data_IF_486167147964
#
_entry.id   IF_486167147964
#
_cell.length_a   1.000
_cell.length_b   1.000
_cell.length_c   1.000
_cell.angle_alpha   90.00
_cell.angle_beta   90.00
_cell.angle_gamma   90.00
#
_symmetry.space_group_name_H-M   'P 1'
#
loop_
_entity.id
_entity.type
_entity.pdbx_description
1 polymer ?
#
# COMPACT_ATOMS: atom_id res chain seq x y z
N UNK A 1 4.02 4.79 2.88
CA UNK A 1 4.43 3.61 3.51
C UNK A 1 6.06 3.56 3.03
N UNK A 2 5.86 2.98 1.56
CA UNK A 2 7.11 2.52 0.78
C UNK A 2 8.02 4.03 1.08
N UNK A 3 7.79 5.01 0.41
CA UNK A 3 8.64 6.70 0.69
C UNK A 3 9.18 6.45 1.89
N UNK A 4 8.74 6.38 2.85
CA UNK A 4 8.85 6.45 4.47
C UNK A 4 10.00 5.58 4.79
N UNK A 5 9.87 4.10 4.28
CA UNK A 5 10.59 3.42 4.70
C UNK A 5 12.16 3.67 3.89
N UNK A 6 12.03 4.24 2.72
CA UNK A 6 12.67 4.05 1.76
C UNK A 6 13.77 5.10 2.72
N UNK A 7 13.11 6.10 3.51
CA UNK A 7 13.66 7.23 3.30
C UNK A 7 14.59 7.26 4.76
N UNK A 8 13.65 6.36 5.84
CA UNK A 8 14.37 5.36 7.21
C UNK A 8 15.51 4.89 6.44
N UNK A 9 15.30 4.29 5.54
CA UNK A 9 16.46 3.13 4.90
C UNK A 9 17.78 4.09 4.76
N UNK A 10 17.13 5.41 3.94
CA UNK A 10 18.68 6.10 3.87
C UNK A 10 19.46 6.70 4.91
N UNK A 11 18.50 7.20 5.57
CA UNK A 11 18.59 7.90 7.14
C UNK A 11 19.94 6.64 7.84
N UNK A 12 19.30 5.76 7.91
CA UNK A 12 20.23 4.49 8.43
C UNK A 12 21.60 4.42 7.79
N UNK A 13 21.94 4.25 6.69
CA UNK A 13 22.65 4.30 5.97
C UNK A 13 23.69 5.36 5.82
N UNK A 14 23.25 6.62 5.60
CA UNK A 14 24.21 7.70 5.94
C UNK A 14 24.36 7.76 7.50
N UNK A 15 24.32 7.47 8.24
CA UNK A 15 24.85 7.28 10.01
C UNK A 15 25.63 6.20 9.65
N UNK A 16 25.37 5.09 9.25
CA UNK A 16 26.48 4.09 9.55
C UNK A 16 27.66 4.56 8.63
N UNK A 17 27.65 5.23 7.37
CA UNK A 17 28.62 5.96 6.86
C UNK A 17 29.48 7.22 7.14
N UNK A 18 28.88 8.08 7.89
CA UNK A 18 29.64 9.05 8.98
C UNK A 18 30.77 8.48 10.01
N UNK A 19 29.89 7.17 10.49
CA UNK A 19 30.44 6.61 12.00
C UNK A 19 31.85 5.22 11.84
N UNK A 20 31.60 4.57 9.81
CA UNK A 20 32.56 4.29 9.37
C UNK A 20 33.99 5.33 9.04
N UNK A 21 33.05 6.59 8.57
CA UNK A 21 34.36 7.91 8.49
C UNK A 21 35.10 8.04 9.57
N UNK A 22 34.15 8.11 11.03
CA UNK A 22 35.03 8.36 11.91
C UNK A 22 35.81 7.41 12.33
N UNK A 23 35.50 6.48 12.42
CA UNK A 23 36.45 5.05 13.01
C UNK A 23 37.51 5.22 12.16
N UNK A 24 37.50 5.59 10.98
CA UNK A 24 38.73 5.75 9.98
C UNK A 24 39.64 7.18 10.07
N UNK A 25 38.87 7.89 10.35
CA UNK A 25 40.13 9.29 10.81
C UNK A 25 40.21 8.88 12.65
N UNK A 26 39.94 8.33 12.90
CA UNK A 26 40.88 7.85 14.84
C UNK A 26 41.57 6.88 14.44
N UNK A 27 41.46 5.78 13.56
CA UNK A 27 42.71 4.76 12.70
C UNK A 27 43.65 5.63 12.41
N UNK A 28 43.37 6.95 11.78
CA UNK A 28 44.50 7.65 10.93
C UNK A 28 45.60 8.03 11.99
N UNK A 29 44.91 8.59 12.89
CA UNK A 29 44.98 9.50 14.23
C UNK A 29 45.64 9.05 15.14
N UNK A 30 45.53 7.73 15.69
CA UNK A 30 46.27 6.68 16.35
C UNK A 30 47.55 6.22 15.32
N UNK A 31 47.76 6.60 14.19
CA UNK A 31 48.61 5.58 13.16
C UNK A 31 49.47 7.07 12.58
N UNK A 32 49.27 8.11 13.36
CA UNK A 32 49.68 9.49 13.13
C UNK A 32 50.38 9.66 14.41
N UNK A 33 52.16 9.52 14.51
CA UNK A 33 52.77 9.29 15.86
C UNK A 33 52.59 10.94 15.09
N UNK A 34 53.35 11.42 16.40
CA UNK A 34 53.32 12.68 16.37
C UNK A 34 54.67 13.54 16.15
N UNK A 35 54.65 14.13 14.88
CA UNK A 35 55.59 14.59 14.58
C UNK A 35 55.61 16.06 15.38
N UNK A 36 56.58 15.72 16.47
CA UNK A 36 57.03 16.39 17.22
C UNK A 36 58.47 17.42 16.79
N UNK A 37 57.81 18.60 15.62
CA UNK A 37 58.60 19.11 15.07
C UNK A 37 59.75 19.79 16.93
N UNK A 38 60.66 19.37 16.82
CA UNK A 38 61.74 19.27 17.56
C UNK A 38 62.63 20.84 16.95
N UNK A 39 61.93 22.23 18.09
CA UNK A 39 62.54 23.32 17.84
C UNK A 39 63.65 23.26 19.01
N UNK A 40 64.99 23.07 18.11
CA UNK A 40 66.61 23.33 18.92
C UNK A 40 66.78 24.05 19.48
N UNK A 41 65.48 25.23 18.98
CA UNK A 41 65.86 26.69 19.99
C UNK A 41 65.81 26.97 21.55
N UNK A 42 65.13 26.11 21.95
CA UNK A 42 64.22 26.23 23.30
C UNK A 42 64.74 24.81 24.09
N UNK A 43 65.91 24.43 24.36
CA UNK A 43 67.05 23.68 25.44
C UNK A 43 68.09 24.06 25.77
N UNK A 44 68.25 25.47 25.09
CA UNK A 44 69.45 26.31 25.55
C UNK A 44 69.65 27.36 26.33
N UNK A 45 68.48 27.72 27.16
CA UNK A 45 68.44 28.59 28.19
C UNK A 45 68.44 28.06 29.70
N UNK A 46 68.04 26.56 29.86
CA UNK A 46 67.94 26.20 31.43
C UNK A 46 68.39 24.81 31.72
N UNK A 47 69.88 25.13 32.10
CA UNK A 47 70.71 24.92 33.34
C UNK A 47 71.82 25.29 33.46
N UNK A 48 72.49 26.45 34.27
CA UNK A 48 73.81 26.39 34.12
C UNK A 48 74.12 25.33 35.14
N UNK A 49 75.39 24.14 34.28
CA UNK A 49 76.42 23.07 35.23
C UNK A 49 77.23 23.64 34.22
N UNK A 50 78.72 24.27 34.74
CA UNK A 50 80.11 24.30 33.26
C UNK A 50 80.44 22.58 33.85
N UNK A 51 79.73 21.83 32.41
CA UNK A 51 80.37 20.52 32.49
C UNK A 51 81.45 20.71 31.10
N UNK A 52 82.68 20.08 32.14
CA UNK A 52 84.11 19.86 31.38
C UNK A 52 84.36 19.14 30.32
N UNK A 53 84.35 19.75 29.11
CA UNK A 53 84.75 19.59 27.69
C UNK A 53 85.22 18.29 27.61
N UNK A 54 86.70 18.19 29.01
CA UNK A 54 87.46 16.59 29.15
C UNK A 54 86.38 15.43 28.94
N UNK A 55 85.52 15.42 29.98
CA UNK A 55 84.22 14.41 29.97
C UNK A 55 83.60 13.85 28.64
N UNK A 56 83.98 14.54 27.74
CA UNK A 56 83.22 14.19 26.29
C UNK A 56 83.99 13.50 25.34
N UNK A 57 85.39 13.67 25.58
CA UNK A 57 86.27 13.15 25.18
C UNK A 57 87.20 11.75 25.49
N UNK A 58 86.62 11.59 26.81
CA UNK A 58 87.20 9.82 26.97
C UNK A 58 86.32 8.62 26.11
N UNK A 59 86.39 8.12 24.67
CA UNK A 59 86.24 7.46 24.50
C UNK A 59 87.36 6.35 24.84
N UNK A 60 86.55 6.22 26.21
CA UNK A 60 86.99 4.39 26.95
C UNK A 60 86.25 3.51 26.38
N UNK A 61 87.27 2.92 25.32
CA UNK A 61 86.48 1.39 25.28
C UNK A 61 86.18 0.60 26.66
N UNK A 62 85.08 0.28 26.53
CA UNK A 62 84.35 -0.33 27.47
C UNK A 62 85.70 -1.58 28.50
N UNK A 63 86.29 -1.43 29.19
CA UNK A 63 86.94 -2.42 29.67
C UNK A 63 86.47 -3.88 29.49
N UNK A 64 86.87 -5.03 29.37
CA UNK A 64 86.79 -6.09 29.46
C UNK A 64 85.99 -6.52 30.80
N UNK A 65 86.24 -5.85 32.24
CA UNK A 65 85.74 -5.76 33.43
C UNK A 65 83.66 -5.15 32.96
N UNK A 66 83.73 -4.40 32.89
CA UNK A 66 82.58 -3.79 32.63
C UNK A 66 81.99 -4.54 31.23
N UNK A 67 82.23 -5.20 30.69
CA UNK A 67 81.40 -6.27 29.36
C UNK A 67 80.66 -7.13 30.30
N UNK A 68 81.72 -8.04 30.36
CA UNK A 68 81.19 -9.44 31.65
C UNK A 68 80.57 -8.89 32.25
N UNK A 69 80.84 -7.70 33.27
CA UNK A 69 79.57 -7.41 34.55
C UNK A 69 78.58 -7.39 33.62
N UNK A 70 77.88 -6.37 32.91
CA UNK A 70 76.86 -6.13 31.69
C UNK A 70 76.48 -7.31 31.21
N UNK A 71 77.21 -8.66 30.92
CA UNK A 71 76.56 -9.96 30.40
C UNK A 71 76.10 -10.70 31.64
N UNK A 72 76.67 -10.58 33.10
CA UNK A 72 76.14 -11.27 33.48
C UNK A 72 75.02 -10.73 34.38
N UNK A 73 74.96 -9.19 34.43
CA UNK A 73 73.43 -8.58 35.06
C UNK A 73 72.37 -9.30 34.12
N UNK A 74 72.67 -9.05 32.62
CA UNK A 74 72.08 -10.11 31.55
C UNK A 74 71.10 -11.30 32.22
N UNK A 75 72.34 -11.96 31.87
CA UNK A 75 72.75 -13.83 32.54
C UNK A 75 71.61 -13.34 34.18
N UNK A 76 71.87 -12.75 34.62
CA UNK A 76 70.63 -12.82 35.74
C UNK A 76 69.54 -12.63 36.16
N UNK A 77 69.31 -11.42 35.12
CA UNK A 77 67.66 -10.94 34.91
C UNK A 77 67.55 -12.18 33.70
N UNK A 78 67.56 -12.92 32.88
CA UNK A 78 67.35 -14.27 32.62
C UNK A 78 66.68 -14.80 33.30
N UNK A 79 67.75 -15.74 34.06
CA UNK A 79 67.80 -16.38 35.02
C UNK A 79 66.48 -16.69 36.01
N UNK A 80 66.39 -15.21 36.51
CA UNK A 80 64.65 -14.95 37.26
C UNK A 80 63.69 -14.79 36.69
N UNK A 81 63.76 -14.40 34.95
CA UNK A 81 62.23 -14.33 34.39
C UNK A 81 62.07 -16.05 34.19
N UNK A 82 63.41 -16.67 33.96
CA UNK A 82 62.75 -18.52 33.52
C UNK A 82 62.42 -18.65 34.61
N UNK A 83 62.64 -18.37 36.07
CA UNK A 83 62.26 -19.25 37.46
C UNK A 83 61.20 -19.02 37.28
N UNK A 84 60.45 -17.19 37.13
CA UNK A 84 59.14 -17.26 37.71
C UNK A 84 58.09 -17.50 36.49
N UNK A 85 58.51 -17.91 34.90
CA UNK A 85 57.86 -18.35 34.14
C UNK A 85 57.47 -20.19 34.27
N UNK A 86 58.35 -20.83 35.45
CA UNK A 86 58.15 -21.75 35.54
C UNK A 86 57.09 -22.31 36.94
N UNK A 87 56.97 -20.84 37.47
CA UNK A 87 55.80 -21.25 38.36
C UNK A 87 54.53 -20.36 38.11
N UNK A 88 54.42 -19.75 36.96
CA UNK A 88 53.51 -19.01 36.48
C UNK A 88 52.45 -19.74 36.01
N UNK A 89 52.17 -21.00 36.16
CA UNK A 89 50.96 -21.27 36.09
C UNK A 89 50.11 -21.40 36.92
N UNK A 90 50.06 -20.82 38.03
CA UNK A 90 49.14 -20.04 39.04
C UNK A 90 48.96 -18.52 38.44
N UNK A 91 48.32 -17.77 38.17
CA UNK A 91 47.60 -16.69 37.22
C UNK A 91 47.83 -15.71 38.76
N UNK A 92 48.83 -15.18 38.76
CA UNK A 92 49.04 -13.78 39.97
C UNK A 92 50.62 -13.97 39.66
N UNK A 93 50.68 -12.51 39.40
CA UNK A 93 52.03 -11.72 38.29
C UNK A 93 52.64 -11.46 39.73
N UNK A 94 53.92 -12.26 39.93
CA UNK A 94 54.78 -12.20 41.25
C UNK A 94 55.70 -11.13 40.86
N UNK A 95 55.59 -9.52 41.09
CA UNK A 95 56.30 -8.70 40.92
C UNK A 95 57.96 -8.69 41.91
N UNK A 96 58.70 -8.75 40.37
CA UNK A 96 59.89 -9.38 40.67
C UNK A 96 60.19 -8.12 41.15
N UNK A 97 61.00 -7.72 41.91
CA UNK A 97 61.61 -7.06 42.63
C UNK A 97 63.08 -7.28 42.62
N UNK A 98 63.70 -6.68 41.52
CA UNK A 98 65.10 -6.08 41.04
C UNK A 98 65.43 -6.36 42.43
N UNK A 99 66.49 -7.50 42.91
CA UNK A 99 67.50 -7.23 44.08
C UNK A 99 68.35 -6.06 43.47
N UNK A 100 68.65 -5.24 44.38
CA UNK A 100 68.98 -4.33 43.76
C UNK A 100 70.42 -4.39 44.51
N UNK A 101 71.67 -5.62 43.85
CA UNK A 101 72.66 -5.67 43.86
C UNK A 101 74.04 -4.37 43.73
N UNK A 102 74.49 -4.29 45.20
CA UNK A 102 75.32 -2.67 45.40
C UNK A 102 76.42 -2.93 44.20
N UNK A 103 76.42 -1.54 43.33
CA UNK A 103 77.05 -1.24 42.51
C UNK A 103 78.85 -1.43 43.00
N UNK A 104 79.44 -2.16 43.79
CA UNK A 104 80.71 -2.01 44.22
C UNK A 104 81.36 -3.52 43.88
N UNK A 105 80.78 -4.48 43.62
CA UNK A 105 81.64 -5.78 43.10
C UNK A 105 82.55 -5.60 41.92
N UNK A 106 83.94 -5.40 42.08
CA UNK A 106 84.65 -5.92 40.95
C UNK A 106 84.54 -6.99 40.47
N UNK A 107 84.17 -7.21 39.28
CA UNK A 107 84.26 -8.20 38.53
C UNK A 107 84.83 -9.67 38.70
N UNK A 108 84.80 -10.40 39.38
CA UNK A 108 85.55 -11.87 39.65
C UNK A 108 85.12 -12.47 38.89
N UNK A 109 86.39 -13.89 38.48
CA UNK A 109 85.78 -14.53 37.84
C UNK A 109 84.94 -15.47 37.99
N UNK A 110 84.60 -16.27 39.16
CA UNK A 110 83.77 -16.79 39.87
C UNK A 110 81.97 -16.48 39.50
N UNK A 111 81.59 -15.16 38.93
CA UNK A 111 80.25 -15.00 38.89
C UNK A 111 79.50 -15.18 37.93
N UNK A 112 80.65 -15.28 36.92
CA UNK A 112 80.01 -15.54 35.37
C UNK A 112 79.38 -17.56 35.50
N UNK A 113 80.70 -18.04 36.32
CA UNK A 113 80.60 -19.25 36.64
C UNK A 113 79.43 -19.62 37.27
N UNK A 114 78.84 -18.92 38.28
CA UNK A 114 77.79 -19.14 39.07
C UNK A 114 76.47 -19.43 38.24
N UNK A 115 76.54 -17.88 37.62
CA UNK A 115 75.17 -17.43 37.04
C UNK A 115 75.13 -18.81 35.83
N UNK A 116 76.28 -19.07 35.11
CA UNK A 116 76.50 -20.18 33.85
C UNK A 116 75.74 -21.79 34.55
N UNK A 117 75.88 -22.02 35.92
CA UNK A 117 76.03 -23.42 36.71
C UNK A 117 73.79 -23.20 36.93
N UNK A 118 73.90 -21.97 37.76
CA UNK A 118 72.43 -22.08 37.49
C UNK A 118 71.29 -21.45 36.42
N UNK A 119 72.08 -21.44 35.39
CA UNK A 119 71.39 -21.50 34.04
C UNK A 119 70.78 -23.02 33.73
N UNK A 120 72.35 -23.98 34.07
CA UNK A 120 72.57 -25.49 33.95
C UNK A 120 71.59 -26.21 34.58
N UNK A 121 71.02 -25.48 35.40
CA UNK A 121 70.52 -26.38 36.68
C UNK A 121 68.86 -26.00 36.32
N UNK A 122 68.75 -24.83 35.87
CA UNK A 122 67.10 -24.55 35.49
C UNK A 122 67.04 -25.16 34.57
N UNK A 123 67.89 -25.40 33.46
CA UNK A 123 67.45 -26.59 32.10
C UNK A 123 67.29 -27.19 32.42
N UNK A 124 68.33 -28.13 33.19
CA UNK A 124 67.74 -29.50 33.79
C UNK A 124 66.97 -29.88 34.37
N UNK A 125 66.40 -28.88 35.57
CA UNK A 125 65.11 -28.89 36.15
C UNK A 125 63.95 -28.77 35.14
N UNK A 126 63.74 -28.13 33.55
CA UNK A 126 62.94 -27.91 33.19
C UNK A 126 62.25 -29.30 33.24
N UNK A 127 61.00 -29.79 33.11
CA UNK A 127 60.24 -31.07 33.02
C UNK A 127 60.03 -31.34 31.32
N UNK A 128 60.69 -31.31 30.89
CA UNK A 128 60.37 -31.28 28.95
C UNK A 128 59.60 -32.40 28.67
N UNK A 129 59.28 -33.52 29.73
CA UNK A 129 58.22 -34.73 30.05
C UNK A 129 56.99 -33.77 29.78
N UNK A 130 56.77 -33.10 30.87
CA UNK A 130 55.29 -32.56 31.22
C UNK A 130 55.12 -31.67 30.58
N UNK A 131 55.81 -30.79 29.54
CA UNK A 131 56.05 -29.95 28.19
C UNK A 131 55.39 -30.96 27.09
N UNK A 132 55.90 -31.66 27.05
CA UNK A 132 55.38 -32.67 25.49
C UNK A 132 54.07 -33.12 25.77
N UNK A 133 54.07 -33.59 26.83
CA UNK A 133 52.47 -34.20 27.44
C UNK A 133 51.33 -32.93 27.28
N UNK A 134 51.67 -31.22 27.55
CA UNK A 134 50.92 -30.73 27.72
C UNK A 134 50.39 -30.19 26.26
N UNK A 135 51.20 -29.98 25.21
CA UNK A 135 51.52 -30.08 23.84
C UNK A 135 50.75 -30.90 23.36
N UNK A 136 50.81 -32.30 23.54
CA UNK A 136 50.22 -33.34 22.90
C UNK A 136 48.82 -32.97 23.56
N UNK A 137 48.09 -32.89 24.85
CA UNK A 137 46.75 -32.69 24.85
C UNK A 137 46.19 -31.57 24.01
N UNK A 138 47.17 -30.32 24.00
CA UNK A 138 46.97 -29.31 22.96
C UNK A 138 46.02 -29.59 21.76
N UNK A 139 47.83 -30.20 20.93
CA UNK A 139 47.24 -30.75 19.68
C UNK A 139 45.88 -31.82 19.46
N UNK A 140 45.73 -32.85 20.85
CA UNK A 140 44.15 -33.39 20.36
C UNK A 140 43.43 -32.34 21.03
N UNK A 141 42.88 -31.23 21.27
CA UNK A 141 41.95 -30.31 21.56
C UNK A 141 41.93 -29.68 20.57
N UNK A 142 42.80 -29.31 19.71
CA UNK A 142 42.78 -28.85 18.61
C UNK A 142 41.98 -29.50 17.04
N UNK A 143 42.74 -30.84 17.26
CA UNK A 143 42.14 -31.50 16.59
C UNK A 143 40.34 -31.84 16.30
N UNK A 144 40.37 -32.27 18.02
CA UNK A 144 38.43 -32.19 18.09
C UNK A 144 37.68 -31.12 18.20
N UNK A 145 38.25 -29.98 18.15
CA UNK A 145 37.66 -28.87 17.65
C UNK A 145 37.80 -28.57 15.91
N UNK A 146 38.40 -28.52 15.34
CA UNK A 146 38.29 -29.00 13.77
C UNK A 146 37.47 -30.39 13.16
N UNK A 147 37.20 -31.20 13.96
CA UNK A 147 36.20 -31.97 13.51
C UNK A 147 34.61 -31.73 13.79
N UNK A 148 34.77 -30.99 14.95
CA UNK A 148 33.26 -29.90 15.57
C UNK A 148 33.23 -28.85 14.74
N UNK A 149 34.20 -28.25 14.06
CA UNK A 149 34.01 -26.62 13.35
C UNK A 149 33.74 -27.63 11.89
N UNK A 150 33.86 -28.92 11.30
CA UNK A 150 33.48 -29.56 10.33
C UNK A 150 31.91 -29.73 10.52
N UNK A 151 31.49 -30.61 11.53
CA UNK A 151 29.88 -30.68 11.41
C UNK A 151 29.21 -29.96 11.60
N UNK A 152 30.06 -28.30 12.03
CA UNK A 152 28.98 -27.65 12.11
C UNK A 152 29.08 -26.97 11.00
N UNK A 153 30.21 -26.31 9.74
CA UNK A 153 30.00 -26.50 8.73
C UNK A 153 29.48 -26.94 7.82
N UNK A 154 28.80 -28.50 7.75
CA UNK A 154 28.18 -29.23 7.50
C UNK A 154 26.64 -29.00 7.59
N UNK A 155 26.23 -28.88 8.66
CA UNK A 155 25.50 -28.68 9.29
C UNK A 155 24.44 -27.23 8.74
N UNK A 156 25.47 -26.28 8.51
CA UNK A 156 25.09 -24.83 8.31
C UNK A 156 24.95 -25.20 6.62
N UNK A 157 25.76 -26.10 5.98
CA UNK A 157 25.73 -26.02 4.11
C UNK A 157 23.86 -26.63 4.27
N UNK A 158 23.78 -27.66 4.72
CA UNK A 158 22.36 -28.47 5.05
C UNK A 158 21.46 -27.02 5.12
N UNK A 159 21.49 -26.53 6.30
CA UNK A 159 20.47 -25.49 6.99
C UNK A 159 20.09 -24.35 5.29
N UNK A 160 21.53 -24.06 4.87
CA UNK A 160 21.03 -22.66 4.06
C UNK A 160 20.27 -23.70 3.09
N UNK A 161 20.90 -24.80 2.21
CA UNK A 161 20.17 -25.55 1.19
C UNK A 161 19.02 -25.28 1.03
N UNK A 162 18.12 -25.81 2.77
CA UNK A 162 16.72 -26.09 3.07
C UNK A 162 16.25 -24.40 3.35
N UNK A 163 17.15 -23.32 3.44
CA UNK A 163 16.10 -22.54 3.38
C UNK A 163 15.94 -21.69 2.23
N UNK A 164 17.39 -22.05 1.09
CA UNK A 164 17.13 -21.58 -0.27
C UNK A 164 15.39 -22.48 -0.92
N UNK A 165 15.59 -23.95 -0.94
CA UNK A 165 14.63 -24.22 -1.16
C UNK A 165 13.19 -23.89 -0.83
N UNK A 166 12.88 -23.44 0.62
CA UNK A 166 12.23 -22.83 1.26
C UNK A 166 11.58 -21.68 0.60
N UNK A 167 12.48 -20.67 0.38
CA UNK A 167 12.51 -19.38 -0.50
C UNK A 167 11.80 -19.14 -1.76
N UNK A 168 11.79 -20.72 -2.42
CA UNK A 168 11.83 -20.86 -3.80
C UNK A 168 10.32 -21.26 -3.93
N UNK A 169 9.85 -22.29 -3.27
CA UNK A 169 8.58 -22.47 -2.59
C UNK A 169 8.04 -21.42 -2.15
N UNK A 170 8.13 -20.82 -1.34
CA UNK A 170 7.58 -19.60 -0.73
C UNK A 170 7.18 -18.54 -1.97
N UNK A 171 8.08 -18.53 -2.55
CA UNK A 171 8.20 -17.20 -4.28
C UNK A 171 6.75 -18.07 -4.95
N UNK A 172 7.12 -19.06 -4.96
CA UNK A 172 6.56 -19.90 -5.73
C UNK A 172 4.95 -19.70 -5.49
N UNK A 173 4.61 -20.06 -4.16
CA UNK A 173 3.59 -19.97 -3.74
C UNK A 173 2.85 -18.56 -3.55
N UNK A 174 3.45 -17.65 -3.24
CA UNK A 174 3.03 -15.94 -3.42
C UNK A 174 2.38 -15.89 -4.88
N UNK A 175 3.06 -16.42 -5.65
CA UNK A 175 2.88 -16.11 -7.16
C UNK A 175 1.30 -16.47 -7.72
N UNK A 176 1.42 -17.97 -7.24
CA UNK A 176 0.36 -18.43 -7.41
C UNK A 176 -0.99 -18.27 -6.84
N UNK A 177 -1.03 -17.41 -5.66
CA UNK A 177 -1.69 -16.36 -4.53
C UNK A 177 -2.25 -15.34 -5.60
N UNK A 178 -1.16 -14.51 -6.13
CA UNK A 178 -1.08 -13.27 -6.86
C UNK A 178 -2.20 -13.61 -8.57
N UNK A 179 -1.61 -14.88 -8.80
CA UNK A 179 -2.42 -15.12 -10.09
C UNK A 179 -3.83 -15.33 -9.72
N UNK A 180 -4.34 -16.37 -8.82
CA UNK A 180 -5.45 -16.61 -8.10
C UNK A 180 -6.21 -15.67 -8.16
N UNK A 181 -5.78 -14.57 -7.10
CA UNK A 181 -6.63 -12.92 -6.56
C UNK A 181 -6.49 -12.35 -7.97
N UNK A 182 -5.36 -12.42 -8.44
CA UNK A 182 -6.19 -11.27 -10.25
C UNK A 182 -7.19 -12.15 -10.80
N UNK A 183 -7.17 -13.51 -10.86
CA UNK A 183 -8.48 -13.92 -11.89
C UNK A 183 -9.75 -13.94 -11.23
N UNK A 184 -9.56 -13.83 -9.98
CA UNK A 184 -10.61 -13.52 -9.05
C UNK A 184 -11.31 -12.03 -8.94
N UNK A 185 -10.80 -11.65 -9.24
CA UNK A 185 -11.10 -9.51 -9.26
C UNK A 185 -11.53 -9.44 -11.08
N UNK A 186 -10.25 -9.88 -12.02
CA UNK A 186 -11.03 -10.11 -13.09
C UNK A 186 -12.48 -10.59 -13.45
N UNK A 187 -12.52 -12.03 -12.92
CA UNK A 187 -13.87 -12.68 -13.26
C UNK A 187 -15.30 -12.03 -12.43
N UNK A 188 -14.89 -11.78 -11.16
CA UNK A 188 -15.58 -10.08 -10.14
C UNK A 188 -16.23 -9.20 -11.07
N UNK A 189 -15.18 -8.88 -11.40
CA UNK A 189 -15.31 -6.94 -12.12
C UNK A 189 -16.33 -7.44 -13.36
N UNK A 190 -15.97 -8.89 -14.23
CA UNK A 190 -16.47 -8.93 -15.42
C UNK A 190 -18.00 -9.53 -15.20
N UNK A 191 -18.24 -10.33 -14.01
CA UNK A 191 -19.91 -10.36 -13.81
C UNK A 191 -20.32 -9.14 -13.39
N UNK A 192 -20.38 -8.30 -12.45
CA UNK A 192 -20.68 -7.21 -12.02
C UNK A 192 -20.75 -5.98 -13.11
N UNK A 193 -19.76 -5.78 -13.99
CA UNK A 193 -20.01 -5.22 -15.65
C UNK A 193 -21.72 -5.78 -16.18
N UNK A 194 -21.51 -7.28 -16.60
CA UNK A 194 -22.73 -7.91 -17.17
C UNK A 194 -23.62 -7.69 -16.24
N UNK A 195 -24.15 -7.93 -14.71
CA UNK A 195 -24.96 -7.28 -14.25
C UNK A 195 -25.68 -6.04 -14.09
N UNK A 196 -24.69 -5.00 -14.69
CA UNK A 196 -24.91 -3.68 -14.70
C UNK A 196 -25.76 -3.59 -16.18
N UNK A 197 -25.13 -3.66 -16.95
CA UNK A 197 -25.80 -4.08 -18.58
C UNK A 197 -27.18 -4.71 -18.73
N UNK A 198 -27.07 -5.71 -17.57
CA UNK A 198 -28.31 -6.38 -17.47
C UNK A 198 -29.72 -5.29 -16.87
N UNK A 199 -29.23 -5.22 -15.69
CA UNK A 199 -30.25 -4.09 -14.98
C UNK A 199 -30.26 -2.86 -16.10
N UNK A 200 -29.60 -2.20 -16.42
CA UNK A 200 -30.01 -1.03 -17.06
C UNK A 200 -30.48 -1.38 -18.68
N UNK A 201 -30.38 -2.56 -19.61
CA UNK A 201 -31.80 -2.95 -20.91
C UNK A 201 -32.86 -3.19 -19.89
N UNK A 202 -32.92 -3.78 -18.96
CA UNK A 202 -34.10 -3.98 -18.29
C UNK A 202 -34.95 -2.62 -17.89
N UNK A 203 -34.68 -1.98 -16.81
CA UNK A 203 -34.69 -0.46 -17.00
C UNK A 203 -35.33 0.37 -18.29
N UNK A 204 -33.95 0.21 -19.55
CA UNK A 204 -34.32 0.71 -20.56
C UNK A 204 -36.38 0.12 -21.30
N UNK A 205 -36.43 -1.18 -21.40
CA UNK A 205 -37.12 -1.77 -21.66
C UNK A 205 -38.86 -1.47 -20.96
N UNK A 206 -38.61 -1.55 -19.15
CA UNK A 206 -39.18 -1.34 -18.56
C UNK A 206 -39.90 0.59 -18.83
N UNK A 207 -39.05 1.29 -19.16
CA UNK A 207 -39.42 2.76 -19.03
C UNK A 207 -40.21 2.60 -20.77
N UNK A 208 -39.73 1.85 -21.93
CA UNK A 208 -40.70 1.95 -22.76
C UNK A 208 -41.89 1.33 -23.02
N UNK A 209 -41.91 -0.03 -22.20
CA UNK A 209 -43.23 -0.30 -21.38
C UNK A 209 -44.13 0.56 -21.10
N UNK A 210 -43.58 1.32 -20.07
CA UNK A 210 -44.66 2.19 -19.53
C UNK A 210 -44.80 3.63 -20.16
N UNK A 211 -44.41 3.90 -21.19
CA UNK A 211 -44.11 4.47 -22.29
C UNK A 211 -45.59 4.12 -23.03
N UNK A 212 -45.67 3.11 -23.30
CA UNK A 212 -45.99 2.71 -24.28
C UNK A 212 -47.91 2.50 -23.55
N UNK A 213 -47.67 1.79 -22.26
CA UNK A 213 -49.26 1.63 -21.34
C UNK A 213 -49.78 3.15 -21.21
N UNK A 214 -48.82 4.44 -21.28
CA UNK A 214 -49.43 5.62 -21.20
C UNK A 214 -50.12 5.85 -22.57
N UNK A 215 -49.18 6.05 -23.59
CA UNK A 215 -50.28 5.97 -24.92
C UNK A 215 -51.44 4.99 -25.41
N UNK A 216 -51.43 4.00 -24.77
CA UNK A 216 -52.48 3.15 -24.69
C UNK A 216 -53.25 3.94 -23.68
N UNK A 217 -53.21 4.56 -22.90
CA UNK A 217 -54.40 4.77 -21.95
C UNK A 217 -54.99 6.32 -22.22
N UNK A 218 -54.10 6.82 -23.39
CA UNK A 218 -54.73 8.00 -23.47
C UNK A 218 -55.73 7.50 -24.89
N UNK A 219 -54.89 6.54 -25.91
CA UNK A 219 -56.27 6.23 -26.67
C UNK A 219 -57.27 5.72 -26.98
N UNK A 220 -57.46 5.20 -25.52
CA UNK A 220 -58.36 4.66 -24.57
C UNK A 220 -59.32 5.54 -24.30
N UNK A 221 -58.67 7.03 -23.88
CA UNK A 221 -59.78 7.80 -23.29
C UNK A 221 -60.12 8.79 -24.42
N UNK A 222 -59.43 8.72 -25.21
CA UNK A 222 -59.78 9.83 -26.79
C UNK A 222 -60.51 8.43 -27.97
N UNK A 223 -61.02 7.17 -27.82
CA UNK A 223 -61.90 6.43 -28.37
C UNK A 223 -63.40 6.63 -27.41
N UNK A 224 -63.28 6.70 -26.03
CA UNK A 224 -64.03 7.26 -25.09
C UNK A 224 -64.61 8.00 -25.23
N UNK A 225 -64.27 9.61 -25.66
CA UNK A 225 -64.36 10.98 -26.13
C UNK A 225 -65.11 10.54 -27.16
N UNK A 226 -64.45 10.54 -28.21
CA UNK A 226 -65.15 10.08 -29.76
C UNK A 226 -66.50 9.22 -29.70
N UNK A 227 -66.43 8.09 -28.89
CA UNK A 227 -67.79 7.59 -28.57
C UNK A 227 -68.91 8.13 -28.11
N UNK A 228 -68.47 8.99 -27.56
CA UNK A 228 -69.50 9.70 -26.53
C UNK A 228 -69.94 10.91 -27.46
N UNK A 229 -69.00 11.70 -27.91
CA UNK A 229 -69.24 12.62 -28.92
C UNK A 229 -70.78 11.98 -30.37
N UNK A 230 -70.47 10.71 -30.44
CA UNK A 230 -70.79 10.10 -31.56
C UNK A 230 -72.27 9.58 -31.40
N UNK A 231 -71.97 9.15 -29.89
CA UNK A 231 -73.54 9.14 -29.08
C UNK A 231 -74.45 10.64 -28.86
N UNK A 232 -74.12 11.58 -28.85
CA UNK A 232 -74.62 12.67 -28.37
C UNK A 232 -75.11 13.36 -30.29
N UNK A 233 -74.21 12.74 -30.97
CA UNK A 233 -75.07 13.55 -32.63
C UNK A 233 -76.22 12.51 -33.09
N UNK A 234 -75.92 11.26 -32.74
CA UNK A 234 -76.85 9.80 -32.69
C UNK A 234 -78.49 11.08 -32.31
N UNK A 235 -78.21 10.92 -30.92
CA UNK A 235 -79.26 11.86 -30.18
C UNK A 235 -79.95 12.68 -30.63
N UNK A 236 -79.15 13.37 -30.93
CA UNK A 236 -79.90 15.06 -31.74
C UNK A 236 -79.93 14.52 -33.05
N UNK A 237 -79.91 13.56 -33.96
CA UNK A 237 -80.57 13.37 -35.28
C UNK A 237 -81.76 12.38 -34.69
N UNK A 238 -81.68 11.59 -33.56
CA UNK A 238 -83.15 11.07 -33.23
C UNK A 238 -83.78 12.24 -33.09
N UNK A 239 -83.94 13.45 -32.33
CA UNK A 239 -84.74 14.37 -31.69
C UNK A 239 -84.82 15.15 -32.53
N UNK A 240 -84.11 15.79 -33.49
CA UNK A 240 -84.48 16.23 -35.20
C UNK A 240 -85.04 15.31 -35.68
N UNK A 241 -85.27 14.31 -36.29
CA UNK A 241 -85.69 13.46 -36.71
C UNK A 241 -87.47 13.12 -36.35
N UNK A 242 -87.39 13.03 -35.28
CA UNK A 242 -88.86 12.82 -34.09
C UNK A 242 -89.66 14.54 -34.32
N UNK A 243 -88.52 15.50 -34.10
CA UNK A 243 -89.69 17.23 -34.17
C UNK A 243 -89.86 16.85 -36.31
N UNK A 244 -89.20 16.34 -37.11
CA UNK A 244 -89.83 16.39 -38.56
C UNK A 244 -90.80 15.72 -38.70
N UNK A 245 -90.98 14.08 -37.81
CA UNK A 245 -92.01 13.31 -37.65
C UNK A 245 -93.32 14.08 -37.46
N UNK A 246 -93.12 15.27 -36.83
CA UNK A 246 -94.32 16.16 -35.70
C UNK A 246 -94.43 17.29 -36.74
N UNK A 247 -93.70 17.49 -37.05
CA UNK A 247 -93.98 18.68 -38.33
C UNK A 247 -94.65 18.34 -39.87
N UNK A 248 -94.48 16.93 -40.04
CA UNK A 248 -94.92 16.56 -41.39
C UNK A 248 -96.42 15.90 -40.44
N UNK A 249 -96.72 15.64 -39.83
CA UNK A 249 -98.34 15.28 -39.26
C UNK A 249 -99.12 16.77 -38.81
N UNK A 250 -98.31 17.83 -38.14
CA UNK A 250 -99.08 18.99 -38.10
C UNK A 250 -99.56 19.72 -39.55
N UNK A 251 -98.93 19.70 -40.22
CA UNK A 251 -98.87 20.08 -41.94
C UNK A 251 -100.03 18.81 -42.64
N UNK A 252 -100.26 17.75 -42.08
CA UNK A 252 -101.08 16.91 -43.13
C UNK A 252 -102.25 17.59 -42.22
N UNK A 253 -102.69 17.48 -40.93
CA UNK A 253 -103.62 18.47 -40.60
C UNK A 253 -103.95 19.11 -41.15
N UNK A 254 -103.09 20.68 -41.00
CA UNK A 254 -103.50 22.17 -41.58
C UNK A 254 -104.51 21.86 -43.29
N UNK A 255 -103.70 20.82 -43.75
CA UNK A 255 -103.86 20.64 -45.07
C UNK A 255 -105.03 19.40 -45.10
N UNK A 256 -105.45 19.15 -44.10
CA UNK A 256 -106.80 18.01 -43.93
C UNK A 256 -108.06 18.99 -43.23
N UNK A 257 -107.61 20.02 -42.75
CA UNK A 257 -108.72 20.86 -42.32
C UNK A 257 -109.15 22.11 -43.27
N UNK A 258 -107.86 22.73 -43.80
CA UNK A 258 -108.17 23.51 -45.03
C UNK A 258 -108.98 22.86 -46.33
N UNK A 259 -108.57 21.59 -46.31
CA UNK A 259 -109.83 20.47 -47.94
C UNK A 259 -111.42 20.93 -47.24
N UNK A 260 -111.43 19.79 -45.53
CA UNK A 260 -112.89 20.32 -45.01
C UNK A 260 -113.48 21.43 -44.83
N UNK A 261 -112.41 22.71 -44.54
CA UNK A 261 -113.04 24.14 -44.57
C UNK A 261 -113.84 24.63 -46.35
N UNK A 262 -112.61 24.04 -47.00
CA UNK A 262 -113.21 24.49 -48.44
C UNK A 262 -114.19 23.62 -48.82
N UNK A 263 -114.51 22.16 -48.18
CA UNK A 263 -115.66 21.36 -48.64
C UNK A 263 -116.75 21.41 -48.23
N UNK A 264 -116.94 21.95 -46.79
CA UNK A 264 -118.21 22.60 -46.42
C UNK A 264 -118.30 23.57 -46.85
N UNK A 265 -117.50 24.79 -46.73
CA UNK A 265 -117.60 26.40 -47.24
C UNK A 265 -118.14 26.24 -48.86
N UNK A 266 -118.03 24.86 -49.88
CA UNK A 266 -118.65 24.81 -51.07
C UNK A 266 -120.09 24.62 -51.32
N UNK A 267 -120.12 23.42 -49.75
CA UNK A 267 -121.80 22.35 -49.39
C UNK A 267 -122.79 23.96 -48.92
N UNK A 268 -122.15 24.73 -48.34
CA UNK A 268 -122.81 26.00 -47.74
C UNK A 268 -123.50 26.83 -48.67
N UNK A 269 -122.03 27.15 -50.09
CA UNK A 269 -122.00 28.06 -50.94
C UNK A 269 -123.45 27.38 -51.77
N UNK A 270 -123.45 26.30 -52.21
CA UNK A 270 -124.37 25.32 -52.63
C UNK A 270 -125.95 25.26 -52.06
N UNK A 271 -125.35 25.51 -50.58
CA UNK A 271 -127.34 25.37 -49.84
C UNK A 271 -127.83 27.07 -50.05
N UNK A 272 -127.07 27.59 -49.85
CA UNK A 272 -127.60 29.56 -49.79
C UNK A 272 -128.11 29.59 -51.31
N UNK A 273 -127.13 29.08 -52.70
CA UNK A 273 -127.61 29.25 -53.79
C UNK A 273 -128.69 28.43 -54.48
N UNK A 274 -129.68 27.41 -53.29
CA UNK A 274 -130.79 26.64 -53.51
C UNK A 274 -131.50 27.52 -52.69
N UNK A 275 -131.18 28.10 -51.79
CA UNK A 275 -132.52 29.40 -50.98
C UNK A 275 -132.65 30.83 -52.11
N UNK A 276 -132.09 31.32 -52.65
CA UNK A 276 -132.19 32.70 -53.47
C UNK A 276 -132.74 32.07 -55.20
N UNK A 277 -133.58 31.71 -55.55
CA UNK A 277 -134.59 32.01 -56.73
C UNK A 277 -135.01 33.49 -56.46
N UNK A 278 -134.71 34.22 -57.47
CA UNK A 278 -135.56 35.52 -57.71
C UNK A 278 -136.66 35.40 -58.04
N UNK A 279 -137.76 36.11 -57.34
CA UNK A 279 -139.11 36.32 -57.56
C UNK A 279 -139.60 37.08 -58.09
N UNK A 280 -140.15 37.00 -59.43
CA UNK A 280 -140.70 37.70 -60.45
C UNK A 280 -141.32 38.99 -60.06
N UNK A 281 -141.41 40.49 -60.46
CA UNK A 281 -142.62 41.37 -59.85
C UNK A 281 -143.77 41.46 -60.24
N UNK A 282 -144.82 41.52 -60.15
CA UNK A 282 -146.49 41.13 -60.12
C UNK A 282 -146.42 42.38 -61.45
N UNK A 283 -147.10 41.60 -62.70
CA UNK A 283 -147.50 43.08 -63.62
C UNK A 283 -149.11 42.96 -63.56
N UNK A 284 -149.29 44.84 -63.15
CA UNK A 284 -150.78 44.31 -63.26
C UNK A 284 -150.75 45.34 -64.41
N UNK A 285 -151.65 44.36 -65.15
CA UNK A 285 -152.31 45.00 -66.42
C UNK A 285 -154.05 45.04 -66.28
N UNK A 286 -153.97 46.68 -65.99
CA UNK A 286 -155.76 47.57 -65.95
C UNK A 286 -156.10 46.97 -67.29
N UNK A 287 -157.38 46.13 -67.38
CA UNK A 287 -158.61 46.94 -68.02
C UNK A 287 -159.64 46.44 -68.14
N UNK A 288 -160.58 47.14 -67.91
CA UNK A 288 -162.05 46.48 -67.80
C UNK A 288 -162.62 48.28 -67.10
N UNK A 289 -163.86 49.19 -67.58
CA UNK A 289 -164.37 49.92 -67.02
C UNK A 289 -165.47 48.91 -67.08
N UNK A 290 -166.20 50.24 -65.86
CA UNK A 290 -168.20 50.23 -65.69
C UNK A 290 -168.61 49.40 -66.20
N UNK A 291 -169.36 48.52 -65.35
CA UNK A 291 -170.54 49.42 -64.70
C UNK A 291 -171.68 48.25 -63.60
N UNK A 292 -172.53 48.87 -62.60
CA UNK A 292 -173.43 48.54 -61.82
C UNK A 292 -173.76 47.53 -60.98
#
# INVERSE_FOLDING_TARGET
MTLEEATDRIAQLERHAREQDIRYQQSIKDYSLPHEKLSIEDRLSVSGDQRSLLAEMDISEPSLSQECMSVYRQLRSLCQQLKTHSDDDSGLHSDCSNASMDETHLFSTGLLTEVAQELVNLVLDTDVVSLIERMERYRRDIQDRDIELQRRADTIMELTTKVSVCEVELRAALEERDRARNDASHTSLAQDDVVLKAREVRDQAVTRKNKAEIELAKTRMELMQANGQLLEAIQQKVELSQQLEQWQMDMQELLDEQLRSKLTSQEVKMKDSIQQQPVPPPRRRLLGFFQR
#
